data_IF_542445175988
#
_entry.id   IF_542445175988
#
_cell.length_a   1.000
_cell.length_b   1.000
_cell.length_c   1.000
_cell.angle_alpha   90.00
_cell.angle_beta   90.00
_cell.angle_gamma   90.00
#
_symmetry.space_group_name_H-M   'P 1'
#
loop_
_entity.id
_entity.type
_entity.pdbx_description
1 polymer ?
#
# COMPACT_ATOMS: atom_id res chain seq x y z
N UNK A 1 4.69 -15.35 20.88
CA UNK A 1 4.98 -14.98 20.66
C UNK A 1 3.41 -13.89 19.44
N UNK A 2 3.14 -12.93 19.82
CA UNK A 2 1.83 -12.10 18.63
C UNK A 2 3.22 -11.46 17.69
N UNK A 3 3.00 -12.19 16.62
CA UNK A 3 3.95 -11.80 15.26
C UNK A 3 3.11 -10.89 15.07
N UNK A 4 3.31 -9.19 14.96
CA UNK A 4 2.55 -8.22 13.93
C UNK A 4 1.85 -8.78 12.98
N UNK A 5 0.79 -8.36 13.50
CA UNK A 5 -0.07 -8.86 11.89
C UNK A 5 -0.22 -7.54 11.03
N UNK A 6 0.87 -8.08 10.29
CA UNK A 6 0.96 -7.04 8.69
C UNK A 6 0.06 -7.06 7.56
N UNK A 7 -1.47 -6.84 8.16
CA UNK A 7 -2.29 -6.80 7.28
C UNK A 7 -1.62 -6.17 6.03
N UNK A 8 -2.35 -7.14 4.33
CA UNK A 8 -1.76 -6.51 3.31
C UNK A 8 -3.23 -5.26 2.54
N UNK A 9 -2.43 -4.47 1.83
CA UNK A 9 -2.97 -3.49 1.39
C UNK A 9 -3.52 -3.73 0.03
N UNK A 10 -4.83 -3.68 -0.52
CA UNK A 10 -5.86 -3.60 -1.18
C UNK A 10 -5.60 -2.06 -2.57
N UNK A 11 -4.71 -2.55 -3.66
CA UNK A 11 -4.79 -1.43 -4.59
C UNK A 11 -6.17 -1.67 -6.00
N UNK A 12 -7.32 -0.55 -5.49
CA UNK A 12 -7.95 -0.90 -6.37
C UNK A 12 -8.03 0.17 -7.42
N UNK A 13 -8.28 -0.28 -9.09
CA UNK A 13 -8.89 0.72 -9.83
C UNK A 13 -10.06 0.09 -10.60
N UNK A 14 -11.09 1.59 -11.32
CA UNK A 14 -11.91 0.93 -11.87
C UNK A 14 -12.13 1.76 -13.62
N UNK A 15 -12.25 1.34 -14.39
CA UNK A 15 -12.53 2.08 -15.92
C UNK A 15 -13.84 1.33 -16.35
N UNK A 16 -15.13 1.92 -16.11
CA UNK A 16 -16.33 1.85 -16.51
C UNK A 16 -16.93 0.54 -15.59
N UNK A 17 -16.90 -0.30 -16.13
CA UNK A 17 -17.24 -1.81 -15.49
C UNK A 17 -16.51 -2.71 -15.45
N UNK A 18 -15.37 -2.95 -15.59
CA UNK A 18 -13.96 -3.34 -14.81
C UNK A 18 -12.99 -2.99 -13.87
N UNK A 19 -13.20 -3.55 -13.10
CA UNK A 19 -12.30 -3.68 -12.15
C UNK A 19 -11.07 -4.03 -11.15
N UNK A 20 -10.26 -3.52 -11.80
CA UNK A 20 -9.10 -4.02 -11.17
C UNK A 20 -8.49 -3.98 -9.22
N UNK A 21 -7.69 -5.41 -9.32
CA UNK A 21 -7.47 -5.50 -7.78
C UNK A 21 -6.48 -6.15 -7.47
N UNK A 22 -5.43 -5.44 -6.68
CA UNK A 22 -3.69 -5.96 -6.93
C UNK A 22 -3.66 -5.76 -5.29
N UNK A 23 -3.11 -6.65 -4.63
CA UNK A 23 -2.81 -7.19 -3.22
C UNK A 23 -1.37 -6.98 -2.97
N UNK A 24 -1.35 -5.76 -1.80
CA UNK A 24 0.28 -5.44 -1.45
C UNK A 24 0.82 -5.98 -0.24
N UNK A 25 1.85 -6.95 -0.22
CA UNK A 25 2.46 -7.25 1.78
C UNK A 25 2.66 -5.91 1.87
N UNK A 26 2.67 -5.76 3.43
CA UNK A 26 2.87 -4.82 4.40
C UNK A 26 4.06 -5.05 5.02
N UNK A 27 4.69 -6.60 5.38
CA UNK A 27 5.72 -7.32 6.22
C UNK A 27 6.83 -6.69 5.48
N UNK A 28 7.99 -5.88 6.43
CA UNK A 28 9.16 -5.71 5.55
C UNK A 28 10.07 -6.70 6.08
N UNK A 29 9.64 -7.84 6.03
CA UNK A 29 10.36 -9.52 5.75
C UNK A 29 9.84 -10.53 4.04
N UNK A 30 8.61 -9.45 3.95
CA UNK A 30 8.65 -10.31 2.68
C UNK A 30 9.24 -9.63 1.49
N UNK A 31 10.00 -10.68 0.47
CA UNK A 31 10.54 -10.16 -0.17
C UNK A 31 9.95 -10.87 -2.13
N UNK A 32 10.52 -9.65 -3.01
CA UNK A 32 10.36 -9.61 -4.33
C UNK A 32 9.36 -10.56 -4.88
N UNK A 33 8.28 -10.86 -4.79
CA UNK A 33 7.92 -12.59 -5.18
C UNK A 33 6.71 -13.00 -4.74
N UNK A 34 6.10 -12.46 -3.43
CA UNK A 34 4.90 -12.82 -3.01
C UNK A 34 4.17 -11.99 -3.36
N UNK A 35 3.30 -12.23 -4.54
CA UNK A 35 2.44 -11.55 -4.98
C UNK A 35 1.29 -13.08 -4.48
N UNK A 36 0.56 -11.91 -3.45
CA UNK A 36 -0.92 -13.32 -3.12
C UNK A 36 -1.89 -13.01 -3.47
N UNK A 37 -2.12 -11.52 -4.38
CA UNK A 37 -3.29 -11.54 -4.99
C UNK A 37 -3.30 -10.50 -5.91
N UNK A 38 -4.13 -10.76 -6.53
CA UNK A 38 -4.52 -10.04 -8.17
C UNK A 38 -5.77 -10.22 -8.76
N UNK A 39 -6.36 -9.48 -8.99
CA UNK A 39 -7.62 -9.86 -10.10
C UNK A 39 -8.57 -9.13 -10.67
N UNK A 40 -9.00 -9.05 -11.93
CA UNK A 40 -9.77 -8.46 -13.47
C UNK A 40 -10.80 -9.04 -12.92
N UNK A 41 -11.95 -7.88 -12.43
CA UNK A 41 -13.42 -8.13 -12.07
C UNK A 41 -13.84 -7.43 -14.02
N UNK A 42 -14.48 -8.44 -14.57
CA UNK A 42 -15.67 -7.31 -15.91
C UNK A 42 -16.66 -8.25 -15.80
N UNK A 43 -17.98 -7.88 -16.70
CA UNK A 43 -18.85 -8.11 -16.93
C UNK A 43 -18.61 -9.70 -17.37
N UNK A 44 -17.51 -9.97 -17.73
CA UNK A 44 -17.61 -11.78 -18.34
C UNK A 44 -17.17 -12.77 -17.54
N UNK A 45 -16.88 -11.54 -16.30
CA UNK A 45 -16.16 -12.80 -14.98
C UNK A 45 -14.81 -12.62 -14.31
N UNK A 46 -14.37 -13.17 -13.69
CA UNK A 46 -13.33 -12.84 -12.56
C UNK A 46 -11.92 -13.71 -13.45
N UNK A 47 -11.05 -12.83 -14.07
CA UNK A 47 -9.33 -13.56 -14.20
C UNK A 47 -8.20 -12.70 -13.66
N UNK A 48 -7.63 -12.92 -13.93
CA UNK A 48 -6.10 -12.99 -12.97
C UNK A 48 -5.06 -13.55 -12.27
N UNK A 49 -3.90 -13.24 -11.69
CA UNK A 49 -3.62 -14.31 -11.28
C UNK A 49 -3.54 -15.47 -9.36
N UNK A 50 -4.82 -14.62 -9.15
CA UNK A 50 -5.86 -15.20 -7.61
C UNK A 50 -7.22 -15.21 -8.15
N UNK A 51 -7.50 -15.14 -9.33
CA UNK A 51 -8.74 -15.57 -9.87
C UNK A 51 -9.25 -17.07 -9.91
N UNK A 52 -8.61 -18.32 -9.51
CA UNK A 52 -9.16 -19.25 -9.21
C UNK A 52 -8.82 -19.73 -7.82
N UNK A 53 -8.34 -18.93 -6.94
CA UNK A 53 -8.36 -19.27 -5.46
C UNK A 53 -9.76 -19.72 -4.79
N UNK A 54 -9.22 -21.14 -4.21
CA UNK A 54 -10.64 -21.88 -3.50
C UNK A 54 -11.23 -21.06 -2.74
N UNK A 55 -11.17 -19.86 -1.90
CA UNK A 55 -11.57 -19.21 -1.37
C UNK A 55 -12.74 -18.33 -1.44
N UNK A 56 -12.74 -18.17 -3.12
CA UNK A 56 -13.55 -16.99 -3.91
C UNK A 56 -14.97 -18.17 -3.96
N UNK A 57 -15.82 -17.04 -3.11
CA UNK A 57 -17.59 -17.55 -3.49
C UNK A 57 -17.99 -17.16 -5.08
N UNK A 58 -18.58 -17.66 -6.11
CA UNK A 58 -19.33 -17.32 -6.70
C UNK A 58 -18.42 -16.66 -7.89
N UNK A 59 -17.79 -16.81 -8.28
CA UNK A 59 -16.74 -16.70 -9.45
C UNK A 59 -17.40 -15.89 -10.72
N UNK A 60 -18.37 -16.06 -10.93
CA UNK A 60 -19.01 -15.71 -12.06
C UNK A 60 -19.89 -14.56 -11.64
N UNK A 61 -19.96 -13.99 -10.31
CA UNK A 61 -20.33 -13.10 -9.78
C UNK A 61 -19.36 -12.08 -9.18
N UNK A 62 -18.95 -10.76 -10.46
CA UNK A 62 -17.98 -9.98 -10.03
C UNK A 62 -18.07 -8.61 -8.37
N UNK A 63 -19.07 -8.56 -8.63
CA UNK A 63 -19.44 -7.79 -7.60
C UNK A 63 -19.29 -8.74 -6.32
N UNK A 64 -19.76 -10.13 -5.94
CA UNK A 64 -19.84 -10.90 -5.11
C UNK A 64 -18.31 -11.66 -4.39
N UNK A 65 -17.65 -11.55 -5.52
CA UNK A 65 -16.17 -11.84 -5.65
C UNK A 65 -15.10 -10.08 -4.51
N UNK A 66 -15.71 -9.10 -5.49
CA UNK A 66 -15.42 -7.50 -4.96
C UNK A 66 -15.85 -7.75 -3.16
N UNK A 67 -16.88 -8.41 -2.98
CA UNK A 67 -17.01 -8.08 -1.54
C UNK A 67 -16.30 -9.17 -0.65
N UNK A 68 -16.19 -9.88 -1.25
CA UNK A 68 -15.27 -10.82 -0.43
C UNK A 68 -13.58 -10.50 -0.55
N UNK A 69 -13.33 -9.68 -1.46
CA UNK A 69 -11.77 -9.34 -1.53
C UNK A 69 -11.75 -8.10 -0.60
N UNK A 70 -12.46 -6.95 -0.36
CA UNK A 70 -12.77 -6.04 0.40
C UNK A 70 -12.48 -6.28 1.57
N UNK A 71 -11.81 -6.62 2.33
CA UNK A 71 -11.76 -6.92 4.05
C UNK A 71 -10.46 -6.12 4.64
N UNK A 72 -9.55 -6.06 3.45
CA UNK A 72 -8.00 -5.51 4.11
C UNK A 72 -8.01 -3.62 3.82
N UNK A 73 -7.29 -2.85 4.05
CA UNK A 73 -7.38 -1.71 3.72
C UNK A 73 -7.28 -1.42 2.41
N UNK A 74 -7.51 -0.34 1.45
CA UNK A 74 -7.67 -0.07 0.26
C UNK A 74 -7.37 1.35 0.50
N UNK A 75 -6.28 1.35 -0.98
CA UNK A 75 -5.58 2.49 -1.51
C UNK A 75 -6.09 2.55 -3.38
N UNK A 76 -7.01 3.38 -3.27
CA UNK A 76 -7.70 3.73 -4.36
C UNK A 76 -6.71 4.28 -5.38
N UNK A 77 -6.63 4.07 -6.48
CA UNK A 77 -5.10 4.03 -7.21
C UNK A 77 -5.57 5.36 -7.96
N UNK A 78 -6.81 5.73 -7.98
CA UNK A 78 -7.20 7.72 -9.18
C UNK A 78 -7.31 8.50 -7.82
N UNK A 79 -6.99 7.97 -6.33
CA UNK A 79 -6.80 9.14 -5.37
C UNK A 79 -4.65 9.39 -4.94
N UNK A 80 -4.03 8.16 -5.77
CA UNK A 80 -2.53 8.78 -5.54
C UNK A 80 -2.01 9.45 -6.81
N UNK A 81 -1.36 10.39 -6.67
CA UNK A 81 -1.11 11.07 -7.71
C UNK A 81 0.12 10.98 -8.03
N UNK A 82 0.54 11.23 -9.40
CA UNK A 82 1.45 10.61 -10.54
C UNK A 82 2.47 11.54 -10.31
N UNK A 83 3.47 10.68 -9.81
CA UNK A 83 5.44 11.53 -9.80
C UNK A 83 4.99 12.62 -10.43
N UNK A 84 5.95 13.93 -10.44
CA UNK A 84 6.38 15.14 -11.38
C UNK A 84 5.03 15.67 -12.10
N UNK A 85 3.96 15.14 -11.20
CA UNK A 85 2.73 15.99 -11.48
C UNK A 85 1.99 16.98 -10.53
N UNK A 86 2.06 18.12 -11.03
CA UNK A 86 1.97 19.50 -10.15
C UNK A 86 0.30 19.34 -10.38
N UNK A 87 -0.58 18.39 -11.41
CA UNK A 87 -1.56 18.27 -11.95
C UNK A 87 -2.37 16.97 -10.32
N UNK A 88 -3.05 17.56 -9.64
CA UNK A 88 -3.53 16.61 -8.63
C UNK A 88 -5.10 16.52 -9.23
N UNK A 89 -5.61 16.99 -10.55
CA UNK A 89 -6.80 16.78 -11.44
C UNK A 89 -7.00 14.87 -11.55
N UNK A 90 -8.53 14.47 -10.54
CA UNK A 90 -8.86 12.98 -10.66
C UNK A 90 -8.33 12.90 -12.30
N UNK A 91 -8.16 11.36 -12.77
CA UNK A 91 -8.51 10.98 -14.05
C UNK A 91 -9.68 11.58 -14.37
N UNK A 92 -10.21 12.19 -15.50
CA UNK A 92 -11.42 12.00 -15.63
C UNK A 92 -12.25 11.29 -16.21
N UNK A 93 -11.56 10.21 -16.20
CA UNK A 93 -12.38 8.88 -16.97
C UNK A 93 -12.37 7.77 -15.90
N UNK A 94 -12.42 7.89 -14.82
CA UNK A 94 -12.60 7.02 -13.10
C UNK A 94 -13.43 7.05 -13.02
N UNK A 95 -14.27 5.82 -13.05
CA UNK A 95 -15.81 5.44 -12.95
C UNK A 95 -15.46 5.07 -11.33
N UNK A 96 -16.62 5.79 -10.45
CA UNK A 96 -16.60 5.34 -8.74
C UNK A 96 -16.86 3.92 -8.39
N UNK A 97 -15.98 3.36 -7.78
CA UNK A 97 -15.83 1.86 -7.39
C UNK A 97 -17.25 1.72 -6.38
N UNK A 98 -17.87 1.22 -6.50
CA UNK A 98 -19.42 0.94 -5.97
C UNK A 98 -18.78 0.42 -4.21
N UNK A 99 -19.44 1.41 -3.41
CA UNK A 99 -19.26 1.02 -1.63
C UNK A 99 -17.99 0.17 -1.27
N UNK A 100 -16.77 0.88 -1.73
CA UNK A 100 -15.79 0.29 -0.42
C UNK A 100 -15.92 1.22 0.62
N UNK A 101 -16.20 0.27 1.76
CA UNK A 101 -16.26 0.90 3.12
C UNK A 101 -15.60 2.18 3.82
N UNK A 102 -15.94 3.28 3.25
CA UNK A 102 -14.92 4.08 4.30
C UNK A 102 -14.05 4.21 5.36
N UNK A 103 -14.44 3.23 6.08
CA UNK A 103 -13.50 2.46 7.50
C UNK A 103 -12.34 1.49 6.69
N UNK A 104 -13.10 1.26 5.56
CA UNK A 104 -11.56 0.27 5.17
C UNK A 104 -10.20 1.43 4.04
N UNK A 105 -10.82 2.78 3.58
CA UNK A 105 -9.76 3.61 2.82
C UNK A 105 -8.91 4.13 3.95
N UNK A 106 -7.91 4.25 2.96
CA UNK A 106 -6.72 4.38 3.47
C UNK A 106 -6.45 6.20 3.47
N UNK A 107 -6.60 6.70 4.39
CA UNK A 107 -6.39 8.10 5.14
C UNK A 107 -5.07 8.70 4.56
N UNK A 108 -4.41 8.63 3.27
CA UNK A 108 -3.16 9.35 2.48
C UNK A 108 -2.47 10.38 3.47
N UNK A 109 -3.64 11.79 4.01
CA UNK A 109 -2.88 12.74 4.78
C UNK A 109 -2.71 12.27 6.15
N UNK A 110 -3.59 11.72 6.83
CA UNK A 110 -3.32 10.81 8.04
C UNK A 110 -1.94 9.72 8.73
N UNK A 111 -2.29 9.08 7.39
CA UNK A 111 -0.57 8.41 6.89
C UNK A 111 0.62 8.90 7.25
N UNK A 112 0.77 10.49 6.42
CA UNK A 112 1.79 11.02 6.25
C UNK A 112 2.14 11.99 7.48
N UNK A 113 0.97 12.35 7.92
CA UNK A 113 1.08 12.98 9.65
C UNK A 113 1.94 11.77 10.54
N UNK A 114 1.51 11.01 10.69
CA UNK A 114 1.49 9.10 10.88
C UNK A 114 3.35 9.50 11.27
N UNK A 115 3.68 9.66 9.76
CA UNK A 115 4.99 9.38 9.30
C UNK A 115 6.29 10.37 10.02
N UNK A 116 5.58 12.09 9.50
CA UNK A 116 5.81 12.89 10.17
C UNK A 116 6.50 12.25 11.78
N UNK A 117 5.17 12.46 12.56
CA UNK A 117 5.45 11.78 13.78
C UNK A 117 6.05 10.97 13.98
N UNK A 118 6.79 9.92 13.99
CA UNK A 118 7.34 8.63 14.12
C UNK A 118 8.88 9.37 13.68
N UNK A 119 9.06 9.90 12.22
CA UNK A 119 10.23 10.56 12.55
C UNK A 119 11.13 11.74 13.04
N UNK A 120 9.85 12.38 13.80
CA UNK A 120 10.23 13.42 14.82
C UNK A 120 10.59 13.04 16.46
N UNK A 121 9.68 11.60 16.40
CA UNK A 121 9.50 11.32 17.97
C UNK A 121 11.13 10.51 17.73
N UNK A 122 11.52 9.73 17.02
CA UNK A 122 13.06 8.89 16.60
C UNK A 122 13.83 10.12 16.85
N UNK A 123 13.68 11.64 16.07
CA UNK A 123 15.24 12.26 15.88
C UNK A 123 14.68 12.41 17.70
N UNK A 124 14.20 12.76 18.34
CA UNK A 124 14.21 13.24 19.70
C UNK A 124 14.16 12.05 20.70
N UNK A 125 13.90 11.13 20.56
CA UNK A 125 14.00 9.81 21.61
C UNK A 125 15.87 9.68 21.04
N UNK A 126 16.84 9.74 19.95
CA UNK A 126 17.95 9.56 19.83
C UNK A 126 18.89 10.85 20.51
N UNK A 127 18.43 11.94 20.42
CA UNK A 127 18.86 13.02 21.24
C UNK A 127 18.77 13.06 22.85
N UNK A 128 17.89 12.49 23.10
CA UNK A 128 17.59 12.25 24.58
C UNK A 128 18.63 10.80 24.82
N UNK A 129 18.70 9.79 24.23
CA UNK A 129 19.38 8.70 24.41
C UNK A 129 20.80 9.18 24.64
N UNK A 130 21.55 10.21 23.47
CA UNK A 130 22.47 10.54 23.27
C UNK A 130 22.81 11.77 23.04
N UNK A 131 22.81 12.28 24.40
CA UNK A 131 23.33 13.77 24.06
C UNK A 131 24.56 14.34 23.64
N UNK A 132 24.52 15.26 22.54
CA UNK A 132 25.58 16.09 22.41
C UNK A 132 26.04 15.34 21.11
N UNK A 133 25.70 13.99 20.74
CA UNK A 133 25.85 13.24 19.21
C UNK A 133 24.95 14.00 18.33
N UNK A 134 25.79 13.54 16.99
CA UNK A 134 25.15 14.10 16.04
C UNK A 134 23.89 13.04 15.31
N UNK A 135 23.02 13.37 14.90
CA UNK A 135 21.65 12.58 14.58
C UNK A 135 22.19 11.97 13.63
N UNK A 136 22.11 10.67 13.40
CA UNK A 136 22.06 10.18 12.53
C UNK A 136 21.14 10.33 10.86
N UNK A 137 21.55 9.73 9.75
CA UNK A 137 21.13 10.26 8.50
C UNK A 137 19.76 9.17 8.71
N UNK A 138 18.76 9.91 8.89
CA UNK A 138 17.61 8.74 9.39
C UNK A 138 17.35 9.42 7.66
N UNK A 139 16.61 8.50 7.01
CA UNK A 139 16.05 8.14 5.84
C UNK A 139 15.00 8.91 5.26
N UNK A 140 14.86 9.54 3.99
CA UNK A 140 13.61 10.79 4.23
C UNK A 140 12.56 9.47 3.49
N UNK A 141 11.28 9.33 3.62
CA UNK A 141 10.46 8.89 3.64
C UNK A 141 9.31 9.83 2.53
N UNK A 142 9.34 9.14 1.10
CA UNK A 142 8.02 10.25 -0.17
C UNK A 142 6.86 9.97 0.35
N UNK A 143 5.86 10.79 0.29
CA UNK A 143 4.81 10.81 -0.18
C UNK A 143 4.29 9.49 -1.34
N UNK A 144 3.24 8.42 -1.08
CA UNK A 144 3.22 7.44 -1.96
C UNK A 144 2.75 8.27 -3.33
N UNK A 145 3.36 7.72 -4.07
CA UNK A 145 3.00 8.35 -5.74
C UNK A 145 3.21 7.07 -6.99
N UNK A 146 2.17 7.47 -7.92
CA UNK A 146 2.16 6.53 -9.08
C UNK A 146 3.68 6.13 -9.41
N UNK A 147 4.26 5.20 -9.80
CA UNK A 147 5.14 4.73 -10.37
C UNK A 147 5.05 3.95 -11.83
N UNK A 148 5.29 4.66 -13.00
CA UNK A 148 5.02 4.08 -14.60
C UNK A 148 6.17 2.65 -14.12
N UNK A 149 5.41 1.39 -14.92
CA UNK A 149 6.02 0.17 -15.40
C UNK A 149 5.63 -0.48 -16.94
N UNK A 150 6.08 -1.59 -16.96
CA UNK A 150 5.83 -2.25 -17.91
C UNK A 150 4.31 -2.39 -17.88
N UNK A 151 3.56 -2.10 -19.02
CA UNK A 151 2.14 -2.34 -19.76
C UNK A 151 1.61 -3.69 -19.71
N UNK A 152 0.96 -4.77 -19.40
CA UNK A 152 0.79 -5.72 -19.39
C UNK A 152 0.40 -6.00 -21.23
N UNK A 153 0.87 -7.09 -21.82
CA UNK A 153 0.55 -6.94 -23.53
C UNK A 153 -0.49 -7.70 -23.66
N UNK A 154 -1.51 -8.22 -22.92
CA UNK A 154 -2.56 -9.01 -23.31
C UNK A 154 -3.64 -8.48 -22.91
N UNK A 155 -3.35 -7.60 -22.66
CA UNK A 155 -4.81 -6.41 -22.31
C UNK A 155 -4.99 -5.61 -22.96
N UNK A 156 -6.38 -4.66 -23.55
CA UNK A 156 -6.54 -3.71 -24.10
C UNK A 156 -7.96 -3.00 -23.47
N UNK A 157 -7.76 -1.43 -24.17
CA UNK A 157 -9.06 -1.08 -23.40
C UNK A 157 -9.15 -0.66 -21.98
N UNK A 158 -10.35 -0.95 -21.13
CA UNK A 158 -10.41 -0.37 -19.97
C UNK A 158 -9.52 -1.24 -18.95
N UNK A 159 -9.63 -2.57 -19.88
CA UNK A 159 -9.05 -4.05 -18.59
C UNK A 159 -7.31 -3.12 -18.40
N UNK A 160 -6.43 -2.51 -19.70
CA UNK A 160 -5.49 -2.09 -20.13
C UNK A 160 -4.91 -1.37 -19.01
N UNK A 161 -6.16 0.15 -18.99
CA UNK A 161 -6.17 1.40 -18.19
C UNK A 161 -6.66 1.01 -16.71
N UNK A 162 -7.59 -0.10 -16.22
CA UNK A 162 -7.44 -0.36 -14.78
C UNK A 162 -6.45 -0.98 -14.45
N UNK A 163 -5.61 -1.95 -15.18
CA UNK A 163 -4.44 -2.32 -14.47
C UNK A 163 -3.27 -1.36 -14.50
N UNK A 164 -2.81 -0.86 -15.15
CA UNK A 164 -2.06 -0.07 -15.50
C UNK A 164 -2.32 0.72 -14.25
N UNK A 165 -3.02 1.67 -14.18
CA UNK A 165 -2.94 2.02 -13.04
C UNK A 165 -2.70 1.41 -11.33
N UNK A 166 -3.73 0.10 -11.56
CA UNK A 166 -3.41 -0.50 -10.05
C UNK A 166 -1.87 -0.50 -9.60
N UNK A 167 -1.54 -1.16 -10.99
CA UNK A 167 0.22 -1.51 -10.79
C UNK A 167 0.77 -0.35 -10.59
N UNK A 168 1.04 0.61 -11.26
CA UNK A 168 1.64 1.91 -11.18
C UNK A 168 1.44 2.37 -9.71
N UNK A 169 0.60 2.79 -8.79
CA UNK A 169 -0.07 2.76 -7.43
C UNK A 169 0.84 1.46 -6.62
N UNK A 170 0.60 0.07 -6.51
CA UNK A 170 1.03 -1.04 -5.98
C UNK A 170 2.63 -1.05 -6.52
N UNK A 171 3.30 0.04 -7.41
CA UNK A 171 4.43 0.01 -7.03
C UNK A 171 5.42 0.97 -6.35
N UNK A 172 4.56 2.49 -6.58
CA UNK A 172 4.88 3.24 -5.87
C UNK A 172 4.39 2.65 -3.92
N UNK A 173 3.43 2.64 -3.30
CA UNK A 173 3.18 2.02 -2.36
C UNK A 173 4.91 0.61 -1.88
N UNK A 174 4.91 -0.01 -2.48
CA UNK A 174 6.23 -0.82 -2.59
C UNK A 174 7.49 -0.32 -2.02
N UNK A 175 7.26 0.77 -3.00
CA UNK A 175 9.22 1.91 -2.56
C UNK A 175 8.49 2.50 -1.31
N UNK A 176 7.96 2.93 -1.27
CA UNK A 176 7.18 3.27 0.33
C UNK A 176 7.70 2.71 1.42
N UNK A 177 7.11 1.26 1.15
CA UNK A 177 6.96 0.39 2.09
C UNK A 177 8.01 -0.19 2.31
N UNK A 178 9.45 0.20 1.42
CA UNK A 178 10.71 -0.12 1.38
C UNK A 178 11.47 0.80 2.45
N UNK A 179 11.09 2.77 1.89
CA UNK A 179 11.58 3.30 2.75
C UNK A 179 11.13 3.60 3.90
N UNK A 180 10.10 3.17 4.50
CA UNK A 180 9.30 2.69 5.84
C UNK A 180 10.23 1.85 6.62
N UNK A 181 10.56 0.59 5.66
CA UNK A 181 11.13 -0.49 6.33
C UNK A 181 12.97 -0.23 6.06
N UNK A 182 13.41 0.58 5.56
CA UNK A 182 14.49 1.61 5.68
C UNK A 182 14.82 2.45 7.08
N UNK A 183 13.82 3.52 7.26
CA UNK A 183 14.03 4.20 8.17
C UNK A 183 13.89 3.16 9.85
N UNK A 184 13.27 2.41 9.98
CA UNK A 184 13.08 1.29 11.16
C UNK A 184 14.08 0.47 11.15
N UNK A 185 14.84 0.19 10.20
CA UNK A 185 15.85 -0.01 10.57
C UNK A 185 17.31 0.35 11.06
N UNK A 186 17.16 1.84 10.91
CA UNK A 186 17.76 2.91 11.18
C UNK A 186 17.28 2.82 12.68
N UNK A 187 15.75 3.36 13.17
CA UNK A 187 15.34 3.50 14.57
C UNK A 187 15.71 2.15 15.50
N UNK A 188 15.62 0.96 14.82
CA UNK A 188 15.87 -0.19 15.71
C UNK A 188 17.67 -0.36 15.82
N UNK A 189 18.85 -0.04 15.39
CA UNK A 189 20.02 0.10 15.27
C UNK A 189 20.04 0.86 16.58
N UNK A 190 19.58 2.02 16.18
CA UNK A 190 20.21 3.37 16.77
C UNK A 190 19.33 4.06 18.62
N UNK A 191 18.41 3.44 18.42
CA UNK A 191 16.92 3.57 19.67
C UNK A 191 17.22 1.84 19.87
N UNK A 192 17.81 1.29 21.29
CA UNK A 192 17.28 -0.09 21.41
C UNK A 192 16.17 0.29 22.63
N UNK A 193 15.23 -1.11 21.95
CA UNK A 193 13.87 -1.37 22.99
C UNK A 193 14.37 -0.64 24.40
N UNK A 194 13.22 -0.40 25.15
CA UNK A 194 12.76 -0.32 26.47
C UNK A 194 13.89 -0.97 27.43
N UNK A 195 13.95 -2.36 27.07
CA UNK A 195 14.95 -3.07 28.00
C UNK A 195 16.12 -3.19 27.11
N UNK A 196 16.45 -2.67 26.48
CA UNK A 196 17.85 -2.14 26.14
C UNK A 196 19.01 -3.98 25.65
N UNK A 197 18.67 -4.75 25.71
CA UNK A 197 18.91 -6.27 25.02
C UNK A 197 18.76 -6.61 23.75
N UNK A 198 18.33 -6.08 23.02
CA UNK A 198 17.82 -6.66 21.27
C UNK A 198 17.74 -5.42 20.48
N UNK A 199 18.31 -5.36 19.11
CA UNK A 199 17.75 -4.67 18.20
C UNK A 199 16.11 -4.62 17.71
N UNK A 200 15.71 -3.35 17.98
CA UNK A 200 14.18 -3.74 18.27
C UNK A 200 13.32 -4.34 17.23
N UNK A 201 11.98 -4.93 17.24
CA UNK A 201 11.48 -5.36 16.09
C UNK A 201 11.07 -4.09 15.21
N UNK A 202 11.13 -4.21 13.94
CA UNK A 202 10.49 -3.40 12.70
C UNK A 202 8.87 -3.25 12.98
N UNK A 203 8.24 -1.69 13.13
CA UNK A 203 7.22 -1.24 13.30
C UNK A 203 6.65 -1.66 12.16
N UNK A 204 5.63 -1.73 12.06
CA UNK A 204 4.93 -1.80 10.78
C UNK A 204 4.31 -0.04 10.00
N UNK A 205 4.25 -0.47 9.16
CA UNK A 205 4.29 1.12 8.85
C UNK A 205 2.90 2.12 9.14
N UNK A 206 3.27 3.02 9.23
CA UNK A 206 1.71 3.29 10.13
C UNK A 206 0.71 4.60 8.97
N UNK A 207 0.16 3.34 8.22
CA UNK A 207 -0.66 3.52 7.56
C UNK A 207 -2.08 3.42 8.03
N UNK A 208 -2.90 4.82 8.33
CA UNK A 208 -4.06 5.01 8.62
C UNK A 208 -5.18 5.11 7.68
N UNK A 209 -6.40 3.98 7.85
CA UNK A 209 -7.42 3.85 7.52
C UNK A 209 -8.61 4.29 8.63
N UNK A 210 -9.97 4.68 7.95
CA UNK A 210 -11.41 4.75 8.93
C UNK A 210 -11.56 6.22 9.60
N UNK A 211 -11.12 7.31 8.87
CA UNK A 211 -11.29 8.60 9.58
C UNK A 211 -13.18 8.48 9.31
#
# INVERSE_FOLDING_TARGET
MSTADFDPVLVIARRGDVTAVWQVETDPNITRGDFSGAWLLTPEGVSGFAATAEWLPERTDPAAVLRSLVHWPVLLADEVPVADSSDTSANPEATPIPEIPQELRIDLPATYVAVAEALETARRDFANANPGKRQPAWPVIAEISRVSGHAPKDLAGPALDAVTAVMDVARGLRIWLREWAAFEKVRARRLPDAQGTSPGELAKAPLRWGA
#
